data_IF_587764624915
#
_entry.id   IF_587764624915
#
_cell.length_a   1.000
_cell.length_b   1.000
_cell.length_c   1.000
_cell.angle_alpha   90.00
_cell.angle_beta   90.00
_cell.angle_gamma   90.00
#
_symmetry.space_group_name_H-M   'P 1'
#
loop_
_entity.id
_entity.type
_entity.pdbx_description
1 polymer ?
#
# COMPACT_ATOMS: atom_id res chain seq x y z
N UNK A 1 -2.25 -4.46 34.63
CA UNK A 1 -2.70 -4.71 33.05
C UNK A 1 -2.06 -3.31 32.47
N UNK A 2 -1.69 -2.84 31.51
CA UNK A 2 -1.44 -1.59 30.94
C UNK A 2 -2.11 -0.73 30.48
N UNK A 3 -2.30 0.28 30.89
CA UNK A 3 -3.02 1.03 30.90
C UNK A 3 -3.09 1.48 29.69
N UNK A 4 -3.43 1.00 28.04
CA UNK A 4 -3.68 1.43 26.99
C UNK A 4 -3.74 2.39 26.57
N UNK A 5 -5.01 3.18 26.77
CA UNK A 5 -5.67 4.34 27.33
C UNK A 5 -5.27 5.84 26.98
N UNK A 6 -3.89 5.38 27.83
CA UNK A 6 -2.97 6.92 28.66
C UNK A 6 -2.06 6.88 26.91
N UNK A 7 -1.52 5.77 26.25
CA UNK A 7 -1.04 6.56 25.30
C UNK A 7 -1.35 6.77 23.86
N UNK A 8 -2.57 6.10 23.82
CA UNK A 8 -3.29 6.94 22.82
C UNK A 8 -4.00 8.26 22.86
N UNK A 9 -4.60 8.71 24.10
CA UNK A 9 -4.41 9.96 24.60
C UNK A 9 -3.69 10.83 24.67
N UNK A 10 -1.74 10.68 24.78
CA UNK A 10 -1.08 11.29 24.44
C UNK A 10 -0.95 11.43 22.62
N UNK A 11 -1.19 10.38 22.34
CA UNK A 11 -1.08 10.46 20.78
C UNK A 11 -2.17 11.22 19.81
N UNK A 12 -3.43 11.63 21.03
CA UNK A 12 -4.14 12.53 19.96
C UNK A 12 -3.78 13.83 20.03
N UNK A 13 -3.15 13.95 21.73
CA UNK A 13 -2.98 15.28 21.48
C UNK A 13 -1.31 15.94 20.93
N UNK A 14 -1.12 14.95 20.38
CA UNK A 14 0.67 14.59 19.02
C UNK A 14 1.16 15.17 20.45
N UNK A 15 1.53 14.75 21.89
CA UNK A 15 2.51 15.19 22.46
C UNK A 15 3.45 14.20 22.90
N UNK A 16 5.08 14.30 21.94
CA UNK A 16 5.88 13.20 21.93
C UNK A 16 6.33 12.93 22.80
N UNK A 17 6.60 14.29 23.67
CA UNK A 17 7.42 13.93 24.71
C UNK A 17 6.94 13.04 26.29
N UNK A 18 5.32 13.27 26.23
CA UNK A 18 4.51 12.78 27.03
C UNK A 18 4.94 11.33 26.71
N UNK A 19 4.41 11.44 25.24
CA UNK A 19 4.12 9.68 24.82
C UNK A 19 6.10 9.12 25.13
N UNK A 20 7.11 9.49 25.18
CA UNK A 20 8.37 8.99 24.94
C UNK A 20 8.24 8.57 26.40
N UNK A 21 8.11 9.87 27.42
CA UNK A 21 8.12 9.56 28.85
C UNK A 21 7.20 8.39 28.86
N UNK A 22 6.37 7.73 28.53
CA UNK A 22 5.34 6.87 29.22
C UNK A 22 5.83 5.68 28.23
N UNK A 23 6.44 5.53 26.97
CA UNK A 23 7.02 4.30 26.71
C UNK A 23 8.06 3.86 26.87
N UNK A 24 8.66 4.86 27.33
CA UNK A 24 10.06 4.73 28.26
C UNK A 24 10.20 3.65 29.94
N UNK A 25 8.97 3.41 30.08
CA UNK A 25 8.32 2.09 31.07
C UNK A 25 7.96 0.85 30.52
N UNK A 26 7.83 1.20 29.44
CA UNK A 26 7.12 -0.12 28.46
C UNK A 26 8.20 -0.27 27.25
N UNK A 27 8.49 -1.92 27.18
CA UNK A 27 9.29 -2.04 26.59
C UNK A 27 8.96 -2.89 25.29
N UNK A 28 7.52 -3.31 25.45
CA UNK A 28 6.23 -3.64 23.98
C UNK A 28 5.80 -2.66 23.60
N UNK A 29 6.18 -1.35 22.91
CA UNK A 29 4.99 -0.73 22.62
C UNK A 29 4.29 -0.93 21.51
N UNK A 30 5.47 -1.46 20.52
CA UNK A 30 4.77 -2.01 19.25
C UNK A 30 3.55 -2.86 19.30
N UNK A 31 2.96 -3.41 20.57
CA UNK A 31 2.27 -4.19 20.50
C UNK A 31 1.27 -3.59 20.87
N UNK A 32 1.14 -2.31 21.70
CA UNK A 32 0.40 -1.49 22.13
C UNK A 32 -0.91 -1.37 20.83
N UNK A 33 -2.08 -1.98 21.10
CA UNK A 33 -3.27 -1.52 20.40
C UNK A 33 -4.59 -0.87 20.93
N UNK A 34 -5.35 -0.21 20.14
CA UNK A 34 -6.82 0.54 20.53
C UNK A 34 -7.56 -1.09 20.66
N UNK A 35 -8.61 -0.48 20.99
CA UNK A 35 -10.21 -1.05 20.72
C UNK A 35 -10.28 -1.98 19.47
N UNK A 36 -10.12 -1.39 18.52
CA UNK A 36 -10.08 -1.58 17.07
C UNK A 36 -9.11 -2.30 16.38
N UNK A 37 -7.75 -3.03 17.06
CA UNK A 37 -6.32 -3.41 16.66
C UNK A 37 -5.54 -2.56 16.16
N UNK A 38 -5.88 -1.38 16.18
CA UNK A 38 -4.72 -0.30 15.58
C UNK A 38 -3.44 -0.18 16.25
N UNK A 39 -2.55 -0.13 15.88
CA UNK A 39 -1.08 0.07 16.35
C UNK A 39 -0.82 1.59 16.79
N UNK A 40 -0.44 1.82 17.79
CA UNK A 40 0.13 3.60 18.35
C UNK A 40 0.80 4.00 16.94
N UNK A 41 1.41 3.30 16.42
CA UNK A 41 2.12 3.84 14.94
C UNK A 41 1.36 4.04 13.84
N UNK A 42 0.10 3.07 13.38
CA UNK A 42 -0.74 3.78 12.53
C UNK A 42 -1.46 4.85 13.14
N UNK A 43 -2.32 4.44 14.09
CA UNK A 43 -2.87 5.49 14.95
C UNK A 43 -2.64 6.88 14.72
N UNK A 44 -1.43 7.30 14.99
CA UNK A 44 -0.69 8.19 14.83
C UNK A 44 -0.21 8.85 13.39
N UNK A 45 -0.18 8.07 12.27
CA UNK A 45 -0.18 7.97 10.52
C UNK A 45 -1.40 8.94 10.59
N UNK A 46 -2.67 7.89 10.56
CA UNK A 46 -3.82 8.07 9.96
C UNK A 46 -4.75 9.14 10.46
N UNK A 47 -4.06 10.00 11.98
CA UNK A 47 -4.53 10.86 12.57
C UNK A 47 -3.74 12.45 11.87
N UNK A 48 -2.55 12.21 11.32
CA UNK A 48 -1.86 12.91 11.15
C UNK A 48 -1.18 13.58 12.53
N UNK A 49 -0.86 12.69 13.40
CA UNK A 49 -0.13 12.67 14.51
C UNK A 49 1.61 13.23 14.79
N UNK A 50 1.71 14.01 13.50
CA UNK A 50 3.33 13.74 13.15
C UNK A 50 4.38 13.64 13.71
N UNK A 51 4.26 14.57 15.01
CA UNK A 51 5.31 14.44 16.18
C UNK A 51 5.53 13.02 16.76
N UNK A 52 4.37 12.50 17.23
CA UNK A 52 4.28 10.84 17.98
C UNK A 52 4.77 9.90 16.59
N UNK A 53 4.36 10.27 15.39
CA UNK A 53 4.29 9.21 14.93
C UNK A 53 6.60 9.01 14.41
N UNK A 54 6.77 10.60 14.10
CA UNK A 54 8.35 10.67 13.91
C UNK A 54 8.84 9.73 15.63
N UNK A 55 8.40 10.17 16.65
CA UNK A 55 8.64 9.72 17.65
C UNK A 55 9.04 8.01 17.61
N UNK A 56 7.80 7.32 17.16
CA UNK A 56 7.45 6.09 17.40
C UNK A 56 8.77 5.66 15.99
N UNK A 57 8.34 5.70 14.59
CA UNK A 57 9.58 5.50 13.58
C UNK A 57 11.02 5.82 13.89
N UNK A 58 11.62 6.97 15.14
CA UNK A 58 12.88 6.86 15.49
C UNK A 58 13.21 5.71 16.05
N UNK A 59 12.42 5.57 17.20
CA UNK A 59 12.43 4.37 18.36
C UNK A 59 12.61 2.98 17.16
N UNK A 60 12.40 2.57 15.74
CA UNK A 60 12.22 1.47 15.61
C UNK A 60 10.66 0.61 15.77
N UNK A 61 10.14 1.17 16.80
CA UNK A 61 9.23 0.13 16.81
C UNK A 61 7.53 -0.41 15.63
N UNK A 62 8.71 -0.26 14.58
CA UNK A 62 7.40 -0.87 13.05
C UNK A 62 7.71 -2.48 12.88
N UNK A 63 6.64 -2.86 12.38
CA UNK A 63 6.04 -3.89 11.76
C UNK A 63 7.01 -3.86 10.24
N UNK A 64 6.92 -4.57 9.01
CA UNK A 64 7.49 -4.37 8.08
C UNK A 64 6.60 -3.60 7.18
N UNK A 65 5.06 -4.33 7.48
CA UNK A 65 3.95 -3.22 6.98
C UNK A 65 3.87 -2.29 7.36
N UNK A 66 4.62 -1.80 8.65
CA UNK A 66 4.27 -0.23 9.16
C UNK A 66 5.28 0.86 8.47
N UNK A 67 6.80 0.08 8.39
CA UNK A 67 7.34 0.78 7.70
C UNK A 67 7.32 1.25 6.10
N UNK A 68 6.24 -0.40 5.80
CA UNK A 68 6.06 -0.04 3.96
C UNK A 68 4.91 1.22 4.44
N UNK A 69 4.01 1.21 4.99
CA UNK A 69 3.34 2.69 4.60
C UNK A 69 3.80 3.57 5.68
N UNK A 70 4.74 4.09 5.91
CA UNK A 70 5.53 4.84 5.96
C UNK A 70 6.45 5.52 5.39
N UNK A 71 6.48 4.69 4.22
CA UNK A 71 7.88 5.12 3.38
C UNK A 71 9.35 4.82 3.63
N UNK A 72 9.11 4.26 4.82
CA UNK A 72 11.11 3.94 5.44
C UNK A 72 11.47 2.70 4.85
N UNK A 73 12.17 2.93 3.78
CA UNK A 73 13.34 2.03 3.49
C UNK A 73 13.89 1.21 3.90
N UNK A 74 14.78 2.36 4.70
CA UNK A 74 16.05 1.37 5.66
C UNK A 74 15.34 0.74 6.48
N UNK A 75 13.97 1.13 7.03
CA UNK A 75 13.73 0.16 8.25
C UNK A 75 12.61 -0.67 7.31
N UNK A 76 12.61 -1.08 6.49
CA UNK A 76 12.15 -2.06 5.61
C UNK A 76 13.25 -3.06 5.39
N UNK A 77 14.44 -2.80 4.41
CA UNK A 77 15.71 -3.09 4.60
C UNK A 77 15.89 -4.32 5.89
N UNK A 78 16.30 -3.63 6.93
CA UNK A 78 16.38 -3.87 8.59
C UNK A 78 15.77 -5.25 8.71
N UNK A 79 14.37 -4.92 8.45
CA UNK A 79 13.04 -5.89 9.12
C UNK A 79 13.20 -6.80 8.04
N UNK A 80 13.15 -6.87 6.77
CA UNK A 80 13.23 -7.59 5.75
C UNK A 80 14.35 -8.62 5.45
N UNK A 81 15.99 -8.00 5.40
CA UNK A 81 16.92 -8.76 6.35
C UNK A 81 17.21 -10.07 7.52
N UNK A 82 16.58 -9.07 8.34
CA UNK A 82 15.96 -9.90 10.05
C UNK A 82 15.49 -11.15 9.89
N UNK A 83 14.29 -11.04 9.17
CA UNK A 83 13.01 -12.61 8.92
C UNK A 83 12.29 -12.25 7.45
N UNK A 84 13.38 -12.55 6.42
CA UNK A 84 13.10 -12.77 4.59
C UNK A 84 12.39 -13.61 4.92
N UNK A 85 10.85 -14.36 5.18
CA UNK A 85 10.05 -15.00 5.50
C UNK A 85 8.89 -14.34 6.00
N UNK A 86 9.26 -12.81 6.34
CA UNK A 86 7.81 -12.14 6.59
C UNK A 86 7.58 -11.48 5.62
N UNK A 87 8.26 -11.47 4.52
CA UNK A 87 8.35 -10.16 3.81
C UNK A 87 6.77 -10.29 3.20
N UNK A 88 6.43 -11.54 2.93
CA UNK A 88 4.99 -11.67 1.97
C UNK A 88 4.31 -12.42 2.97
N UNK A 89 4.42 -12.10 4.09
CA UNK A 89 2.98 -12.13 4.64
C UNK A 89 1.91 -10.89 5.23
N UNK A 90 0.46 -11.62 5.27
CA UNK A 90 -0.02 -10.70 5.05
C UNK A 90 -0.19 -9.99 6.54
N UNK A 91 -0.74 -8.68 6.58
CA UNK A 91 -0.99 -7.57 7.56
C UNK A 91 -2.67 -8.62 7.72
N UNK A 92 -3.23 -8.07 9.12
CA UNK A 92 -4.70 -8.51 9.49
C UNK A 92 -5.66 -7.70 8.88
N UNK A 93 -5.59 -7.40 8.19
CA UNK A 93 -5.89 -6.20 6.89
C UNK A 93 -6.32 -6.80 5.46
N UNK A 94 -4.87 -7.94 5.27
CA UNK A 94 -4.65 -9.06 4.30
C UNK A 94 -4.39 -8.36 3.52
N UNK A 95 -3.46 -7.70 3.69
CA UNK A 95 -2.28 -6.86 2.65
C UNK A 95 -1.30 -7.06 2.54
N UNK A 96 0.25 -7.33 1.76
CA UNK A 96 1.28 -7.18 2.23
C UNK A 96 1.79 -6.33 2.15
N UNK A 97 3.17 -5.94 3.10
CA UNK A 97 4.00 -4.53 2.70
C UNK A 97 4.09 -4.19 1.50
N UNK A 98 4.33 -5.03 0.27
CA UNK A 98 4.11 -4.51 -0.93
C UNK A 98 3.10 -3.90 -1.21
N UNK A 99 1.73 -4.27 -1.10
CA UNK A 99 0.40 -3.43 -1.29
C UNK A 99 0.18 -2.44 -0.63
N UNK A 100 0.59 -2.09 0.65
CA UNK A 100 0.53 -0.48 1.35
C UNK A 100 1.47 0.36 0.74
N UNK A 101 2.55 -0.24 0.39
CA UNK A 101 3.79 0.51 -0.02
C UNK A 101 3.05 1.01 -1.84
N UNK A 102 2.63 0.21 -2.48
CA UNK A 102 2.37 0.42 -3.69
C UNK A 102 0.74 1.11 -3.77
N UNK A 103 0.30 0.81 -2.94
CA UNK A 103 -1.08 2.14 -3.08
C UNK A 103 -0.86 3.35 -2.24
N UNK A 104 -0.21 3.56 -1.24
CA UNK A 104 0.23 5.06 -0.57
C UNK A 104 1.27 5.56 -1.07
N UNK A 105 1.75 5.07 -2.69
CA UNK A 105 2.86 5.20 -3.59
C UNK A 105 4.16 5.80 -2.68
N UNK A 106 4.79 4.93 -1.55
CA UNK A 106 5.39 4.77 -0.75
C UNK A 106 6.84 4.29 -2.02
N UNK A 107 7.19 5.08 -2.84
CA UNK A 107 8.52 4.27 -3.99
C UNK A 107 10.09 4.09 -3.49
N UNK A 108 10.40 4.36 -1.95
CA UNK A 108 11.50 4.27 -1.58
C UNK A 108 11.16 2.93 -0.74
N UNK A 109 10.35 2.12 -0.10
CA UNK A 109 9.67 1.37 0.86
C UNK A 109 9.53 0.33 -0.73
N UNK A 110 8.60 0.66 -1.57
CA UNK A 110 8.51 -0.18 -3.07
C UNK A 110 9.77 -1.12 -3.16
N UNK A 111 10.10 0.16 -3.68
CA UNK A 111 11.89 -0.66 -4.26
C UNK A 111 12.66 -1.81 -3.24
N UNK A 112 12.68 -0.99 -2.11
CA UNK A 112 13.14 -1.67 -1.06
C UNK A 112 12.71 -2.88 -0.91
N UNK A 113 11.25 -3.57 -0.85
CA UNK A 113 10.57 -4.35 -0.88
C UNK A 113 10.99 -5.49 -2.20
N UNK A 114 10.82 -4.92 -2.98
CA UNK A 114 11.31 -5.64 -4.24
C UNK A 114 12.48 -5.99 -4.31
N UNK A 115 13.85 -5.32 -3.44
CA UNK A 115 14.79 -5.61 -3.50
C UNK A 115 15.19 -7.07 -2.60
N UNK A 116 14.67 -6.80 -1.70
CA UNK A 116 14.23 -7.67 -0.51
C UNK A 116 13.97 -9.00 -0.92
N UNK A 117 13.28 -9.70 -1.91
CA UNK A 117 12.31 -10.23 -2.63
C UNK A 117 10.71 -10.47 -2.21
N UNK A 118 10.09 -9.40 -2.28
CA UNK A 118 8.93 -9.46 -2.18
C UNK A 118 8.46 -9.77 -3.48
N UNK A 119 7.66 -10.77 -3.25
CA UNK A 119 6.58 -11.32 -4.51
C UNK A 119 5.58 -10.85 -4.90
N UNK A 120 5.36 -9.69 -6.04
CA UNK A 120 4.35 -8.86 -6.28
C UNK A 120 3.01 -9.80 -6.85
N UNK A 121 3.42 -11.26 -7.00
CA UNK A 121 2.31 -12.14 -7.50
C UNK A 121 1.74 -12.47 -6.45
N UNK A 122 1.86 -12.50 -5.33
CA UNK A 122 0.79 -12.76 -3.93
C UNK A 122 -0.41 -11.43 -3.87
N UNK A 123 -1.83 -12.56 -3.92
CA UNK A 123 -2.85 -11.56 -3.61
C UNK A 123 -2.90 -11.15 -2.19
N UNK A 124 -3.31 -10.18 -2.10
CA UNK A 124 -3.99 -9.92 -0.91
C UNK A 124 -5.12 -10.48 -0.69
N UNK A 125 -5.47 -10.59 0.63
CA UNK A 125 -7.19 -10.92 0.68
C UNK A 125 -8.49 -9.78 1.24
N UNK A 126 -7.39 -8.33 1.05
CA UNK A 126 -8.28 -7.55 1.31
C UNK A 126 -8.70 -6.49 -0.01
N UNK A 127 -9.93 -6.25 -0.51
CA UNK A 127 -10.36 -5.95 -1.78
C UNK A 127 -10.71 -6.62 -2.84
N UNK A 128 -11.60 -7.70 -2.89
CA UNK A 128 -11.52 -8.77 -3.46
C UNK A 128 -10.57 -9.35 -4.20
N UNK A 129 -9.21 -9.68 -3.37
CA UNK A 129 -8.27 -10.74 -3.75
C UNK A 129 -7.05 -10.06 -4.36
N UNK A 130 -6.70 -8.58 -4.62
CA UNK A 130 -6.03 -8.04 -5.66
C UNK A 130 -4.47 -8.29 -5.39
N UNK A 131 -3.64 -7.57 -6.61
CA UNK A 131 -2.32 -7.66 -6.42
C UNK A 131 -1.72 -6.45 -6.13
N UNK A 132 -0.70 -6.20 -6.22
CA UNK A 132 0.40 -4.88 -5.52
C UNK A 132 -0.19 -3.94 -6.54
N UNK A 133 -0.33 -4.52 -8.32
CA UNK A 133 -0.39 -3.61 -9.16
C UNK A 133 -1.75 -2.91 -9.16
N UNK A 134 -2.61 -3.88 -8.82
CA UNK A 134 -3.91 -3.17 -8.81
C UNK A 134 -4.67 -2.04 -7.98
N UNK A 135 -3.79 -2.68 -6.35
CA UNK A 135 -3.34 -1.31 -5.08
C UNK A 135 -2.80 -0.01 -5.71
N UNK A 136 -1.37 -0.25 -6.57
CA UNK A 136 -0.70 1.23 -7.23
C UNK A 136 -1.92 1.82 -7.96
N UNK A 137 -2.60 1.20 -9.05
CA UNK A 137 -3.58 1.54 -9.54
C UNK A 137 -4.60 2.13 -8.95
N UNK A 138 -5.16 1.59 -8.07
CA UNK A 138 -6.43 2.58 -7.25
C UNK A 138 -5.86 3.56 -6.48
N UNK A 139 -4.65 3.47 -5.92
CA UNK A 139 -4.00 4.42 -4.85
C UNK A 139 -3.51 5.78 -5.77
N UNK A 140 -3.27 5.85 -7.23
CA UNK A 140 -2.58 6.61 -8.47
C UNK A 140 -1.71 7.86 -7.56
N UNK A 141 -0.98 7.30 -6.82
CA UNK A 141 0.26 7.87 -5.36
C UNK A 141 1.37 7.43 -6.22
N UNK A 142 2.29 6.36 -6.94
CA UNK A 142 2.98 5.95 -7.20
C UNK A 142 3.73 6.82 -9.19
N UNK A 143 5.09 7.70 -9.27
CA UNK A 143 5.11 7.87 -10.16
C UNK A 143 4.71 6.67 -11.10
N UNK A 144 5.62 7.59 -12.79
CA UNK A 144 5.55 6.71 -13.82
C UNK A 144 6.79 5.89 -14.07
N UNK A 145 7.85 5.84 -13.26
CA UNK A 145 8.55 5.35 -13.42
C UNK A 145 8.93 3.95 -12.22
N UNK A 146 8.30 4.52 -11.19
CA UNK A 146 8.06 3.24 -10.13
C UNK A 146 6.89 2.22 -10.33
N UNK A 147 5.86 2.74 -10.87
CA UNK A 147 4.68 1.86 -11.44
C UNK A 147 5.16 1.28 -12.53
N UNK A 148 5.84 1.24 -13.62
CA UNK A 148 6.87 0.55 -14.71
C UNK A 148 7.68 -0.39 -13.77
N UNK A 149 8.48 -0.21 -13.05
CA UNK A 149 9.24 -1.19 -12.28
C UNK A 149 8.09 -2.12 -11.63
N UNK A 150 6.94 -2.04 -11.45
CA UNK A 150 5.76 -2.76 -10.12
C UNK A 150 4.96 -3.35 -11.40
N UNK A 151 4.53 -3.38 -12.39
CA UNK A 151 4.52 -3.80 -13.75
C UNK A 151 5.34 -4.71 -14.44
N UNK A 152 6.73 -4.59 -14.36
CA UNK A 152 7.75 -5.23 -14.55
C UNK A 152 8.26 -6.77 -13.81
N UNK A 153 8.21 -6.22 -12.94
CA UNK A 153 8.49 -6.96 -11.59
C UNK A 153 7.23 -7.98 -11.34
N UNK A 154 5.90 -7.47 -12.08
CA UNK A 154 4.44 -8.84 -12.00
C UNK A 154 4.69 -9.60 -13.07
N UNK A 155 5.23 -9.08 -13.81
CA UNK A 155 5.15 -10.25 -15.54
C UNK A 155 4.00 -9.78 -16.48
N UNK A 156 3.12 -10.06 -15.69
CA UNK A 156 1.73 -9.47 -16.60
C UNK A 156 0.78 -8.57 -16.11
N UNK A 157 0.76 -8.13 -17.39
CA UNK A 157 -0.30 -6.63 -17.00
C UNK A 157 -1.67 -6.95 -17.28
N UNK A 158 -1.80 -7.70 -17.45
CA UNK A 158 -3.03 -8.35 -17.54
C UNK A 158 -4.03 -9.47 -16.59
N UNK A 159 -2.94 -9.75 -15.27
CA UNK A 159 -3.70 -10.52 -14.52
C UNK A 159 -4.90 -9.76 -13.65
N UNK A 160 -5.57 -10.65 -13.44
CA UNK A 160 -7.02 -9.97 -12.92
C UNK A 160 -7.07 -10.59 -11.36
N UNK A 161 -7.64 -9.41 -10.91
CA UNK A 161 -7.75 -10.09 -9.17
C UNK A 161 -9.24 -10.65 -9.34
N UNK A 162 -10.07 -11.32 -8.09
CA UNK A 162 -10.81 -12.04 -7.72
C UNK A 162 -12.20 -11.60 -8.48
N UNK A 163 -12.51 -10.32 -8.89
CA UNK A 163 -13.73 -9.66 -9.16
C UNK A 163 -13.70 -9.61 -10.86
N UNK A 164 -12.69 -9.99 -11.14
CA UNK A 164 -12.06 -9.65 -12.67
C UNK A 164 -11.75 -8.61 -12.98
N UNK A 165 -11.18 -7.52 -12.72
CA UNK A 165 -10.65 -6.59 -13.27
C UNK A 165 -9.05 -6.76 -13.22
N UNK A 166 -8.62 -5.99 -14.41
CA UNK A 166 -7.88 -5.95 -14.30
C UNK A 166 -7.20 -4.43 -14.04
N UNK A 167 -6.11 -4.26 -13.76
CA UNK A 167 -5.08 -2.82 -13.50
C UNK A 167 -5.41 -1.93 -14.76
N UNK A 168 -5.39 -2.37 -15.99
CA UNK A 168 -5.68 -0.85 -16.54
C UNK A 168 -7.22 -0.73 -16.24
N UNK A 169 -8.16 -0.98 -16.04
CA UNK A 169 -9.55 -0.98 -15.82
C UNK A 169 -9.74 -0.19 -14.63
N UNK A 170 -9.02 -0.54 -13.83
CA UNK A 170 -8.93 0.28 -12.31
C UNK A 170 -8.20 1.78 -12.52
N UNK A 171 -7.19 1.92 -13.30
CA UNK A 171 -6.41 2.93 -13.73
C UNK A 171 -7.15 3.65 -14.37
N UNK A 172 -8.07 3.08 -15.05
CA UNK A 172 -9.15 4.29 -16.24
C UNK A 172 -10.11 4.77 -15.89
N UNK A 173 -10.90 3.60 -14.57
CA UNK A 173 -11.73 4.22 -14.07
C UNK A 173 -11.56 5.69 -12.89
N UNK A 174 -10.17 5.28 -12.14
CA UNK A 174 -9.46 6.56 -11.48
C UNK A 174 -8.88 7.70 -12.30
N UNK A 175 -8.84 8.00 -13.67
CA UNK A 175 -8.13 8.47 -14.33
C UNK A 175 -7.05 8.93 -14.49
N UNK A 176 -5.85 7.30 -13.83
CA UNK A 176 -4.78 7.79 -13.70
C UNK A 176 -3.92 7.35 -15.13
N UNK A 177 -3.60 8.56 -15.79
CA UNK A 177 -2.82 8.27 -17.28
C UNK A 177 -1.73 7.69 -17.33
N UNK A 178 -0.71 8.08 -16.45
CA UNK A 178 0.57 7.46 -16.53
C UNK A 178 0.61 6.05 -16.09
N UNK A 179 -0.36 5.38 -15.56
CA UNK A 179 -0.72 3.93 -15.37
C UNK A 179 -0.88 3.15 -16.13
N UNK A 180 -2.18 3.81 -16.62
CA UNK A 180 -2.46 3.69 -18.44
C UNK A 180 -1.27 3.57 -19.50
N UNK A 181 -0.66 4.49 -19.30
CA UNK A 181 0.38 4.56 -20.55
C UNK A 181 1.87 3.31 -20.34
N UNK A 182 1.64 3.26 -19.05
CA UNK A 182 2.76 2.21 -18.68
C UNK A 182 1.97 0.99 -19.13
N UNK A 183 0.88 0.58 -18.39
CA UNK A 183 -0.20 -0.88 -18.88
C UNK A 183 0.21 -1.26 -20.16
N UNK A 184 -0.55 0.11 -21.16
CA UNK A 184 -0.37 -0.08 -22.79
C UNK A 184 1.14 -0.22 -23.27
N UNK A 185 1.92 0.12 -22.57
CA UNK A 185 3.23 0.18 -23.18
C UNK A 185 3.87 -1.08 -22.83
N UNK A 186 3.22 -2.25 -21.98
CA UNK A 186 3.61 -3.07 -21.32
C UNK A 186 3.01 -4.50 -21.90
N UNK A 187 1.75 -3.66 -22.94
CA UNK A 187 1.20 -4.88 -24.00
C UNK A 187 -0.02 -4.99 -22.96
N UNK A 188 -0.57 -4.54 -22.25
CA UNK A 188 -1.69 -4.42 -21.35
C UNK A 188 -3.29 -4.26 -22.64
N UNK A 189 -4.28 -5.49 -22.82
CA UNK A 189 -4.98 -5.67 -23.30
C UNK A 189 -6.21 -4.41 -23.60
N UNK A 190 -6.44 -3.85 -23.56
CA UNK A 190 -8.04 -2.81 -23.67
C UNK A 190 -9.04 -3.84 -24.22
N UNK A 191 -9.41 -5.04 -24.47
CA UNK A 191 -10.59 -5.37 -24.28
C UNK A 191 -10.84 -6.95 -23.73
N UNK A 192 -10.20 -6.75 -22.75
CA UNK A 192 -10.26 -8.18 -21.55
C UNK A 192 -12.32 -7.27 -20.81
N UNK A 193 -12.85 -8.11 -20.64
CA UNK A 193 -13.64 -7.61 -20.21
C UNK A 193 -14.18 -8.95 -18.50
N UNK A 194 -14.93 -7.69 -18.11
CA UNK A 194 -15.35 -8.13 -17.03
C UNK A 194 -16.51 -9.09 -16.63
N UNK A 195 -16.77 -10.09 -16.19
CA UNK A 195 -18.10 -10.96 -16.10
C UNK A 195 -19.26 -10.17 -16.39
N UNK A 196 -19.30 -8.50 -16.32
CA UNK A 196 -20.49 -7.78 -16.50
C UNK A 196 -20.54 -7.43 -18.27
N UNK A 197 -19.36 -7.75 -18.69
CA UNK A 197 -18.98 -7.27 -20.31
C UNK A 197 -18.23 -5.99 -20.26
N UNK A 198 -17.82 -5.39 -19.28
CA UNK A 198 -17.59 -4.28 -19.51
C UNK A 198 -16.09 -4.17 -19.70
N UNK A 199 -15.68 -2.77 -20.68
CA UNK A 199 -13.64 -3.23 -21.12
C UNK A 199 -12.63 -1.77 -20.39
N UNK A 200 -12.11 -1.79 -20.37
CA UNK A 200 -11.22 -0.40 -19.65
C UNK A 200 -12.00 0.73 -20.18
N UNK A 201 -11.97 0.88 -21.09
CA UNK A 201 -12.79 2.00 -22.08
C UNK A 201 -14.53 2.42 -21.59
N UNK A 202 -14.60 1.18 -20.95
CA UNK A 202 -16.22 1.82 -20.62
C UNK A 202 -16.00 2.10 -18.87
N UNK A 203 -15.54 1.76 -18.01
CA UNK A 203 -14.81 2.20 -16.93
C UNK A 203 -14.74 4.06 -16.95
N UNK A 204 -14.00 3.77 -17.90
CA UNK A 204 -13.32 4.77 -18.24
C UNK A 204 -14.43 6.45 -18.55
N UNK A 205 -15.43 5.83 -19.07
CA UNK A 205 -16.61 6.69 -20.03
C UNK A 205 -17.29 7.09 -18.25
N UNK A 206 -17.93 5.48 -17.52
CA UNK A 206 -18.80 5.69 -16.63
C UNK A 206 -18.54 6.64 -15.23
N UNK A 207 -16.93 7.30 -15.45
CA UNK A 207 -16.70 8.61 -14.54
C UNK A 207 -15.81 9.43 -15.08
N UNK A 208 -16.58 9.45 -16.45
CA UNK A 208 -16.15 11.12 -17.23
C UNK A 208 -15.25 11.37 -17.38
N UNK A 209 -13.91 10.28 -17.66
CA UNK A 209 -12.76 10.73 -18.46
C UNK A 209 -13.12 10.10 -19.98
N UNK A 210 -13.78 10.95 -20.33
CA UNK A 210 -14.09 10.59 -21.75
C UNK A 210 -12.56 10.74 -23.08
N UNK A 211 -12.12 11.52 -22.71
CA UNK A 211 -10.97 11.00 -23.62
C UNK A 211 -9.83 9.94 -23.29
N UNK A 212 -9.81 9.40 -22.43
CA UNK A 212 -9.29 7.90 -21.92
C UNK A 212 -10.15 7.30 -22.38
N UNK A 213 -11.94 7.24 -22.66
CA UNK A 213 -12.53 6.22 -22.82
C UNK A 213 -11.93 6.06 -24.66
N UNK A 214 -12.18 7.11 -24.99
CA UNK A 214 -11.45 7.35 -26.45
C UNK A 214 -10.26 6.51 -26.75
N UNK A 215 -9.20 6.85 -26.05
CA UNK A 215 -7.99 6.32 -26.30
C UNK A 215 -7.83 5.04 -25.77
N UNK A 216 -8.81 4.37 -25.05
CA UNK A 216 -8.64 2.73 -24.66
C UNK A 216 -9.64 2.35 -25.69
N UNK A 217 -10.63 2.47 -26.42
CA UNK A 217 -11.97 2.28 -27.45
C UNK A 217 -11.30 2.15 -28.91
N UNK A 218 -9.90 2.59 -28.90
CA UNK A 218 -9.52 3.16 -30.45
C UNK A 218 -8.29 1.61 -30.81
#
# INVERSE_FOLDING_TARGET
MMDTKKFFALADADDADGLEKALNGAPETFRIRDDGGETLFLYSIFRGKTKCAELLKRRGEQSLHEAALAGDAERVAVLAKAAPWSVDTLSPDGWTALHLAAFLGQGTALVALLEHGADPRIFGRAFDSNLPIHAAAAGRRLDKALFAKLVAATGDPDVLQKAGYTALMIAAANGFTDAIDVLLSAGASKTIETPEGKTAADFARERGHEALAEKLGA
#
